data_IF_593721316470
#
_entry.id   IF_593721316470
#
_cell.length_a   1.000
_cell.length_b   1.000
_cell.length_c   1.000
_cell.angle_alpha   90.00
_cell.angle_beta   90.00
_cell.angle_gamma   90.00
#
_symmetry.space_group_name_H-M   'P 1'
#
loop_
_entity.id
_entity.type
_entity.pdbx_description
1 polymer ?
#
# COMPACT_ATOMS: atom_id res chain seq x y z
N UNK A 1 -13.67 -14.66 5.11
CA UNK A 1 -12.96 -13.76 5.67
C UNK A 1 -13.06 -13.60 6.75
N UNK A 2 -11.35 -13.00 7.47
CA UNK A 2 -11.67 -12.93 8.61
C UNK A 2 -12.06 -12.09 9.60
N UNK A 3 -12.61 -11.19 9.04
CA UNK A 3 -13.64 -10.36 9.63
C UNK A 3 -13.04 -9.03 9.84
N UNK A 4 -11.61 -8.57 9.15
CA UNK A 4 -10.92 -7.98 9.08
C UNK A 4 -12.05 -6.76 8.55
N UNK A 5 -12.53 -5.47 8.65
CA UNK A 5 -12.58 -4.40 8.03
C UNK A 5 -11.29 -3.47 7.21
N UNK A 6 -10.53 -4.50 6.19
CA UNK A 6 -9.94 -3.47 5.01
C UNK A 6 -10.57 -3.66 3.35
N UNK A 7 -9.91 -2.34 2.69
CA UNK A 7 -10.38 -3.00 1.27
C UNK A 7 -9.24 -1.89 0.22
N UNK A 8 -9.42 -2.09 -1.06
CA UNK A 8 -8.42 -1.79 -1.68
C UNK A 8 -9.37 -0.79 -2.95
N UNK A 9 -8.59 0.18 -3.10
CA UNK A 9 -8.58 1.31 -4.50
C UNK A 9 -7.22 0.88 -5.82
N UNK A 10 -8.13 0.47 -6.59
CA UNK A 10 -7.22 0.42 -7.46
C UNK A 10 -7.57 1.14 -8.44
N UNK A 11 -6.53 2.34 -8.77
CA UNK A 11 -6.13 3.21 -9.60
C UNK A 11 -5.93 2.86 -10.95
N UNK A 12 -6.98 3.32 -12.30
CA UNK A 12 -6.58 2.62 -13.44
C UNK A 12 -5.85 3.45 -14.58
N UNK A 13 -7.15 5.03 -14.43
CA UNK A 13 -6.69 6.04 -14.67
C UNK A 13 -5.78 6.87 -14.50
N UNK A 14 -4.11 6.91 -13.97
CA UNK A 14 -3.89 8.18 -13.77
C UNK A 14 -3.51 9.32 -14.03
N UNK A 15 -3.51 9.44 -14.96
CA UNK A 15 -3.73 10.70 -15.75
C UNK A 15 -4.71 11.11 -17.02
N UNK A 16 -5.63 11.90 -17.02
CA UNK A 16 -6.09 12.91 -16.39
C UNK A 16 -6.31 12.51 -14.85
N UNK A 17 -5.79 12.83 -13.82
CA UNK A 17 -6.34 12.26 -12.04
C UNK A 17 -7.54 12.83 -11.89
N UNK A 18 -9.06 11.77 -12.01
CA UNK A 18 -9.90 12.55 -11.40
C UNK A 18 -10.57 12.46 -10.00
N UNK A 19 -9.91 13.47 -9.45
CA UNK A 19 -10.66 13.22 -7.80
C UNK A 19 -11.89 13.04 -7.52
N UNK A 20 -12.99 13.20 -7.86
CA UNK A 20 -14.33 13.18 -7.88
C UNK A 20 -14.72 11.29 -7.83
N UNK A 21 -14.22 10.76 -8.58
CA UNK A 21 -14.41 9.32 -9.10
C UNK A 21 -13.36 8.42 -7.86
N UNK A 22 -12.74 9.23 -7.30
CA UNK A 22 -11.78 8.58 -6.16
C UNK A 22 -12.50 8.41 -4.90
N UNK A 23 -12.91 9.80 -4.59
CA UNK A 23 -13.83 10.28 -3.45
C UNK A 23 -15.54 9.27 -3.42
N UNK A 24 -15.82 9.11 -4.82
CA UNK A 24 -16.93 8.38 -4.88
C UNK A 24 -16.90 7.54 -4.31
N UNK A 25 -15.94 6.66 -4.47
CA UNK A 25 -15.62 5.20 -4.89
C UNK A 25 -15.24 4.88 -3.18
N UNK A 26 -14.46 5.54 -2.66
CA UNK A 26 -14.24 5.60 -1.26
C UNK A 26 -15.42 5.46 0.28
N UNK A 27 -15.31 4.51 0.81
CA UNK A 27 -15.82 4.68 1.91
C UNK A 27 -16.01 5.69 2.70
N UNK A 28 -17.10 6.25 3.29
CA UNK A 28 -17.24 7.18 4.08
C UNK A 28 -16.14 6.76 5.60
N UNK A 29 -15.82 5.27 5.95
CA UNK A 29 -15.63 4.88 7.10
C UNK A 29 -14.33 4.77 7.63
N UNK A 30 -13.48 5.41 5.91
CA UNK A 30 -11.83 4.64 5.78
C UNK A 30 -11.26 5.95 7.13
N UNK A 31 -10.56 5.68 7.65
CA UNK A 31 -9.89 6.34 8.95
C UNK A 31 -8.47 6.40 8.13
N UNK A 32 -7.53 5.85 7.67
CA UNK A 32 -6.24 5.65 7.57
C UNK A 32 -6.13 4.74 5.81
N UNK A 33 -5.20 5.49 5.18
CA UNK A 33 -4.89 4.72 3.92
C UNK A 33 -3.21 4.57 3.90
N UNK A 34 -2.90 3.92 3.37
CA UNK A 34 -1.68 2.94 2.89
C UNK A 34 -1.70 3.42 1.28
N UNK A 35 -0.77 4.12 0.64
CA UNK A 35 -0.62 4.15 -0.86
C UNK A 35 1.04 4.01 -1.11
N UNK A 36 0.70 2.77 -2.22
CA UNK A 36 1.53 1.61 -2.83
C UNK A 36 2.38 2.42 -4.07
N UNK A 37 3.49 3.00 -4.19
CA UNK A 37 4.40 3.42 -5.14
C UNK A 37 5.34 2.56 -5.86
N UNK A 38 5.24 2.40 -6.86
CA UNK A 38 6.55 1.95 -7.66
C UNK A 38 7.20 2.17 -8.62
N UNK A 39 8.29 3.34 -7.58
CA UNK A 39 9.00 3.90 -8.32
C UNK A 39 9.79 4.81 -6.64
N UNK A 40 10.56 5.41 -7.02
CA UNK A 40 11.46 6.35 -5.94
C UNK A 40 12.05 7.38 -6.24
N UNK A 41 11.48 8.72 -5.86
CA UNK A 41 12.16 10.03 -6.27
C UNK A 41 12.69 10.06 -5.22
N UNK A 42 14.17 10.60 -5.36
CA UNK A 42 15.21 10.75 -3.95
C UNK A 42 15.10 12.19 -3.89
N UNK A 43 15.16 12.09 -2.78
CA UNK A 43 14.60 14.00 -1.66
C UNK A 43 13.45 14.50 -2.07
N UNK A 44 12.25 13.83 -2.90
CA UNK A 44 11.04 14.26 -2.81
C UNK A 44 10.15 14.28 -1.40
N UNK A 45 9.08 14.98 -1.05
CA UNK A 45 8.61 15.17 0.28
C UNK A 45 7.73 13.43 0.10
N UNK A 46 7.45 13.02 -1.02
CA UNK A 46 6.95 11.91 -1.39
C UNK A 46 6.63 11.47 -2.79
N UNK A 47 6.19 10.04 -2.97
CA UNK A 47 6.33 9.54 -4.54
C UNK A 47 5.04 10.09 -5.19
N UNK A 48 4.72 10.01 -6.81
CA UNK A 48 3.89 10.27 -7.06
C UNK A 48 2.48 10.24 -6.99
N UNK A 49 1.95 8.89 -6.42
CA UNK A 49 0.57 8.15 -6.27
C UNK A 49 0.07 9.18 -5.02
N UNK A 50 1.26 9.07 -4.19
CA UNK A 50 1.23 9.32 -2.58
C UNK A 50 0.39 11.08 -2.49
N UNK A 51 1.58 11.74 -3.06
CA UNK A 51 1.27 13.10 -3.08
C UNK A 51 -0.20 13.30 -4.08
N UNK A 52 -0.84 12.69 -5.26
CA UNK A 52 -1.96 12.87 -5.57
C UNK A 52 -3.33 12.65 -4.64
N UNK A 53 -2.71 11.36 -4.00
CA UNK A 53 -4.06 10.86 -3.03
C UNK A 53 -4.27 12.16 -1.93
N UNK A 54 -2.72 12.67 -1.34
CA UNK A 54 -3.15 13.58 -0.03
C UNK A 54 -3.38 14.80 -0.35
N UNK A 55 -2.60 15.25 -1.95
CA UNK A 55 -4.03 16.22 -2.17
C UNK A 55 -5.79 16.32 -2.07
N UNK A 56 -5.71 15.08 -2.86
CA UNK A 56 -7.28 14.52 -3.04
C UNK A 56 -8.14 14.70 -2.25
N UNK A 57 -7.36 13.99 -0.71
CA UNK A 57 -8.44 13.97 0.65
C UNK A 57 -8.25 15.30 1.50
N UNK A 58 -7.29 16.04 0.87
CA UNK A 58 -6.79 17.86 1.63
C UNK A 58 -8.14 18.39 1.83
N UNK A 59 -9.34 18.78 0.92
CA UNK A 59 -10.18 19.24 1.25
C UNK A 59 -11.44 18.78 1.89
N UNK A 60 -11.28 17.03 2.42
CA UNK A 60 -12.74 17.02 2.93
C UNK A 60 -12.75 17.70 4.45
N UNK A 61 -13.84 17.61 5.15
CA UNK A 61 -14.10 17.92 6.18
C UNK A 61 -13.18 16.61 7.48
N UNK A 62 -13.16 15.65 7.30
CA UNK A 62 -12.05 14.95 8.24
C UNK A 62 -11.25 13.71 6.89
N UNK A 63 -10.25 14.24 6.84
CA UNK A 63 -9.74 13.43 5.89
C UNK A 63 -9.02 12.33 6.89
N UNK A 64 -8.95 11.26 5.99
CA UNK A 64 -7.88 10.09 6.65
C UNK A 64 -6.68 10.33 6.25
N UNK A 65 -5.95 9.48 7.32
CA UNK A 65 -4.73 9.79 7.56
C UNK A 65 -4.22 8.58 6.65
N UNK A 66 -3.16 9.82 5.69
CA UNK A 66 -2.17 9.03 4.49
C UNK A 66 -0.60 8.59 4.31
N UNK A 67 -0.63 7.37 4.57
CA UNK A 67 1.12 6.40 4.57
C UNK A 67 1.34 6.48 3.42
N UNK A 68 2.18 6.96 2.96
CA UNK A 68 3.19 6.64 1.77
C UNK A 68 4.24 5.48 2.08
N UNK A 69 4.44 4.69 1.01
CA UNK A 69 5.34 3.49 0.91
C UNK A 69 5.49 2.78 -0.29
N UNK A 70 6.99 2.68 -0.61
CA UNK A 70 7.84 1.94 -1.41
C UNK A 70 7.53 0.38 -2.54
N UNK A 71 7.04 -0.04 -3.20
CA UNK A 71 7.25 -1.43 -3.32
C UNK A 71 7.79 -2.20 -4.92
N UNK A 72 8.20 -3.23 -5.12
CA UNK A 72 7.98 -3.30 -6.54
C UNK A 72 9.40 -3.15 -7.68
N UNK A 73 10.24 -2.61 -7.08
CA UNK A 73 11.19 -1.75 -7.76
C UNK A 73 12.20 -2.69 -8.65
N UNK A 74 12.85 -2.77 -9.79
CA UNK A 74 13.80 -3.81 -10.08
C UNK A 74 12.89 -5.51 -10.12
N UNK A 75 11.72 -4.96 -10.56
CA UNK A 75 11.11 -6.62 -10.28
C UNK A 75 10.91 -7.92 -9.12
N UNK A 76 11.09 -7.05 -8.05
CA UNK A 76 11.13 -7.43 -6.65
C UNK A 76 9.26 -7.41 -5.81
N UNK A 77 8.78 -7.86 -6.81
CA UNK A 77 7.19 -8.51 -6.26
C UNK A 77 6.84 -8.34 -4.88
N UNK A 78 6.06 -8.17 -4.43
CA UNK A 78 5.70 -8.17 -3.39
C UNK A 78 4.75 -9.46 -2.67
N UNK A 79 5.19 -10.56 -2.44
CA UNK A 79 4.27 -11.86 -1.80
C UNK A 79 3.18 -11.01 -1.06
N UNK A 80 1.90 -12.07 -1.13
CA UNK A 80 0.79 -11.68 -0.08
C UNK A 80 1.21 -11.19 1.65
N UNK A 81 2.19 -11.70 1.74
CA UNK A 81 2.80 -11.53 3.37
C UNK A 81 3.07 -9.93 3.69
N UNK A 82 3.87 -9.45 2.51
CA UNK A 82 4.13 -8.00 2.41
C UNK A 82 2.96 -7.18 2.51
N UNK A 83 2.14 -7.56 1.65
CA UNK A 83 0.85 -7.04 1.87
C UNK A 83 -0.20 -6.97 3.04
N UNK A 84 -0.57 -7.71 4.13
CA UNK A 84 -0.72 -7.76 5.24
C UNK A 84 0.76 -6.77 5.76
N UNK A 85 1.32 -7.02 6.11
CA UNK A 85 2.51 -5.97 6.77
C UNK A 85 2.26 -4.74 6.24
N UNK A 86 1.26 -4.01 5.38
CA UNK A 86 0.82 -2.98 4.91
C UNK A 86 -0.33 -2.33 6.04
N UNK A 87 -1.21 -3.59 6.08
CA UNK A 87 -2.39 -3.55 6.95
C UNK A 87 -2.08 -3.39 8.41
N UNK A 88 -1.14 -4.46 8.46
CA UNK A 88 -0.73 -4.63 10.30
C UNK A 88 -0.37 -3.08 10.66
N UNK A 89 0.93 -2.32 9.61
CA UNK A 89 1.35 -0.78 9.70
C UNK A 89 0.16 -0.09 10.02
N UNK A 90 -0.81 -0.24 9.16
CA UNK A 90 -2.45 0.99 9.29
C UNK A 90 -2.45 0.61 10.56
N UNK A 91 -3.13 -0.36 11.09
CA UNK A 91 -3.72 -0.99 11.88
C UNK A 91 -2.80 -0.55 13.58
N UNK A 92 -1.65 0.16 13.63
CA UNK A 92 -0.81 0.51 14.86
C UNK A 92 -0.94 1.93 15.31
N UNK A 93 -1.20 2.35 16.62
CA UNK A 93 -1.15 3.74 16.83
C UNK A 93 -0.64 4.40 16.05
N UNK A 94 0.87 4.23 15.91
CA UNK A 94 2.00 5.28 14.95
C UNK A 94 2.24 4.10 13.70
N UNK A 95 1.59 4.76 12.77
CA UNK A 95 2.13 3.66 11.65
C UNK A 95 3.16 4.52 11.02
N UNK A 96 4.03 3.28 10.53
CA UNK A 96 5.40 3.95 9.72
C UNK A 96 5.21 4.53 8.37
N UNK A 97 5.12 5.75 8.12
CA UNK A 97 4.98 6.80 6.79
C UNK A 97 6.49 6.72 5.90
N UNK A 98 6.83 6.40 4.67
CA UNK A 98 7.31 6.69 3.68
C UNK A 98 8.16 5.43 3.73
N UNK A 99 7.56 4.21 4.16
CA UNK A 99 7.76 2.86 4.56
C UNK A 99 8.48 2.13 2.99
N UNK A 100 9.18 0.89 3.32
CA UNK A 100 9.72 0.17 2.25
C UNK A 100 9.04 -0.96 2.57
N UNK A 101 8.84 -1.87 1.67
CA UNK A 101 7.86 -3.51 1.92
C UNK A 101 8.97 -4.34 0.72
N UNK A 102 9.34 -5.54 1.19
CA UNK A 102 9.84 -6.78 0.32
C UNK A 102 11.44 -6.33 0.52
N UNK A 103 12.08 -5.83 0.90
CA UNK A 103 13.69 -5.58 1.68
C UNK A 103 13.86 -5.47 2.83
N UNK A 104 14.87 -6.15 3.36
CA UNK A 104 15.30 -5.90 4.74
C UNK A 104 16.22 -4.28 4.26
N UNK A 105 15.90 -3.11 5.15
CA UNK A 105 16.40 -1.60 5.01
C UNK A 105 17.20 -1.74 6.48
N UNK A 106 18.20 -2.13 6.77
CA UNK A 106 19.05 -1.69 7.84
C UNK A 106 19.75 -0.44 8.36
N UNK A 107 19.92 0.02 6.98
CA UNK A 107 20.14 1.43 6.90
C UNK A 107 19.29 2.75 7.54
N UNK A 108 18.03 3.17 6.47
CA UNK A 108 17.31 3.90 6.81
C UNK A 108 16.16 3.58 7.62
N UNK A 109 16.25 2.26 8.37
CA UNK A 109 14.85 1.51 8.87
C UNK A 109 13.77 1.76 8.32
N UNK A 110 13.27 2.08 7.26
CA UNK A 110 11.99 2.58 6.38
C UNK A 110 11.61 0.78 5.96
N UNK A 111 11.77 -0.38 5.95
CA UNK A 111 11.74 -1.27 6.19
C UNK A 111 10.73 -1.39 6.71
N UNK A 112 9.24 -2.34 6.39
CA UNK A 112 8.15 -3.17 7.28
C UNK A 112 8.46 -4.45 6.86
N UNK A 113 8.15 -5.56 7.88
CA UNK A 113 8.33 -6.96 7.46
C UNK A 113 7.37 -8.08 7.85
N UNK A 114 6.90 -8.74 7.55
CA UNK A 114 5.73 -9.09 7.95
C UNK A 114 5.74 -10.17 9.06
N UNK A 115 5.33 -10.37 9.63
CA UNK A 115 5.31 -11.41 11.07
C UNK A 115 5.38 -12.99 10.27
N UNK A 116 4.55 -12.79 9.94
CA UNK A 116 4.09 -14.55 9.31
C UNK A 116 4.10 -14.68 7.44
N UNK A 117 4.46 -15.04 7.20
CA UNK A 117 4.15 -15.80 5.67
C UNK A 117 3.18 -16.22 5.57
N UNK A 118 2.37 -15.79 4.19
CA UNK A 118 0.72 -16.36 4.04
C UNK A 118 0.63 -16.53 2.74
N UNK A 119 0.07 -17.72 2.61
CA UNK A 119 -0.50 -18.55 1.40
C UNK A 119 -2.04 -17.68 1.18
N UNK A 120 -2.54 -16.68 0.09
CA UNK A 120 -3.33 -16.24 -0.36
C UNK A 120 -3.88 -16.94 -1.40
N UNK A 121 -3.68 -18.07 -1.81
CA UNK A 121 -3.82 -18.62 -2.79
C UNK A 121 -5.31 -19.30 -2.50
N UNK A 122 -6.29 -19.40 -3.51
CA UNK A 122 -7.69 -20.18 -3.26
C UNK A 122 -7.25 -21.77 -3.33
N UNK A 123 -8.17 -21.99 -2.33
CA UNK A 123 -8.32 -23.54 -2.57
C UNK A 123 -8.32 -24.36 -3.91
N UNK A 124 -7.89 -25.50 -3.77
CA UNK A 124 -8.36 -26.51 -5.13
C UNK A 124 -7.11 -25.77 -6.42
N UNK A 125 -6.01 -25.03 -6.18
CA UNK A 125 -5.19 -24.71 -6.72
C UNK A 125 -4.11 -25.25 -6.72
N UNK A 126 -3.48 -25.75 -7.52
CA UNK A 126 -1.88 -26.65 -7.99
C UNK A 126 -1.29 -26.10 -8.38
N UNK A 127 -0.07 -25.52 -7.75
CA UNK A 127 0.94 -24.74 -7.86
C UNK A 127 2.28 -25.48 -8.49
N UNK A 128 3.08 -26.15 -9.64
CA UNK A 128 3.78 -26.13 -9.79
C UNK A 128 5.72 -25.38 -10.38
N UNK A 129 6.34 -25.98 -9.86
CA UNK A 129 7.91 -25.08 -10.37
C UNK A 129 8.76 -25.79 -10.84
N UNK A 130 9.37 -25.27 -12.25
CA UNK A 130 10.26 -26.32 -12.95
C UNK A 130 11.31 -25.41 -12.88
N UNK A 131 12.63 -26.29 -12.35
CA UNK A 131 14.11 -25.68 -12.94
C UNK A 131 14.51 -26.46 -13.79
N UNK A 132 14.90 -26.05 -14.85
CA UNK A 132 15.92 -26.10 -15.96
C UNK A 132 16.90 -26.26 -15.93
#
# INVERSE_FOLDING_TARGET
>A
AKGEKVGLIKVRLYRPFSIEKLLKVMPKTVKKIAVLDRTKEPGSIGEPLYLDIVRAVSEMDNPPNVYGGRFGLGSMAPYPSHIVAVYENLAQDKPKNRFTIGIEDDVTNLSISPKEEIDATPEGITACKFWG
#
